data_IF_546014803201
#
_entry.id   IF_546014803201
#
_cell.length_a   1.000
_cell.length_b   1.000
_cell.length_c   1.000
_cell.angle_alpha   90.00
_cell.angle_beta   90.00
_cell.angle_gamma   90.00
#
_symmetry.space_group_name_H-M   'P 1'
#
loop_
_entity.id
_entity.type
_entity.pdbx_description
1 polymer ?
#
# COMPACT_ATOMS: atom_id res chain seq x y z
N UNK A 1 -22.02 -29.16 1.46
CA UNK A 1 -21.33 -29.87 2.07
C UNK A 1 -20.00 -28.83 2.29
N UNK A 2 -20.61 -28.36 4.37
CA UNK A 2 -19.75 -27.19 5.04
C UNK A 2 -18.55 -28.06 5.40
N UNK A 3 -17.43 -27.78 5.13
CA UNK A 3 -16.10 -28.19 4.97
C UNK A 3 -15.73 -27.04 6.03
N UNK A 4 -15.40 -27.15 7.33
CA UNK A 4 -14.98 -26.32 8.33
C UNK A 4 -13.36 -26.69 8.32
N UNK A 5 -13.28 -25.69 7.21
CA UNK A 5 -11.55 -25.06 7.33
C UNK A 5 -10.55 -25.09 8.44
N UNK A 6 -11.22 -24.34 9.81
CA UNK A 6 -11.03 -24.39 10.69
C UNK A 6 -10.96 -25.86 11.79
N UNK A 7 -11.18 -26.72 11.67
CA UNK A 7 -11.39 -28.29 11.97
C UNK A 7 -10.08 -29.08 11.93
N UNK A 8 -9.24 -29.00 13.29
CA UNK A 8 -7.55 -28.59 13.75
C UNK A 8 -7.27 -29.89 13.14
N UNK A 9 -7.42 -30.76 11.73
CA UNK A 9 -6.80 -31.42 11.13
C UNK A 9 -6.44 -31.28 9.88
N UNK A 10 -7.01 -30.28 9.44
CA UNK A 10 -6.90 -30.09 7.68
C UNK A 10 -5.78 -28.65 7.32
N UNK A 11 -5.83 -27.93 8.47
CA UNK A 11 -4.91 -27.02 8.28
C UNK A 11 -3.11 -27.57 8.14
N UNK A 12 -2.65 -28.59 8.59
CA UNK A 12 -1.51 -28.91 8.57
C UNK A 12 -1.08 -29.38 7.33
N UNK A 13 -2.02 -30.11 6.77
CA UNK A 13 -2.50 -30.61 5.48
C UNK A 13 -2.24 -29.95 4.31
N UNK A 14 -3.06 -28.76 4.70
CA UNK A 14 -3.31 -27.58 3.31
C UNK A 14 -2.07 -27.04 3.50
N UNK A 15 -1.39 -26.74 4.65
CA UNK A 15 0.38 -25.97 4.72
C UNK A 15 1.29 -26.91 4.40
N UNK A 16 1.23 -27.99 4.26
CA UNK A 16 2.20 -28.88 3.80
C UNK A 16 2.05 -29.50 2.40
N UNK A 17 1.17 -29.01 1.37
CA UNK A 17 0.48 -28.87 0.01
C UNK A 17 0.50 -27.69 -0.96
N UNK A 18 0.56 -27.09 0.22
CA UNK A 18 0.62 -25.33 -0.77
C UNK A 18 1.96 -24.53 -1.06
N UNK A 19 2.82 -25.81 -0.33
CA UNK A 19 4.62 -25.36 -1.20
C UNK A 19 4.69 -25.33 -2.66
N UNK A 20 3.55 -25.49 -3.41
CA UNK A 20 3.99 -25.99 -5.22
C UNK A 20 2.68 -24.65 -5.82
N UNK A 21 2.10 -23.84 -4.65
CA UNK A 21 1.29 -22.72 -5.55
C UNK A 21 2.49 -22.52 -6.41
N UNK A 22 1.93 -22.38 -7.76
CA UNK A 22 2.80 -21.50 -8.55
C UNK A 22 1.72 -20.24 -9.64
N UNK A 23 1.81 -19.39 -10.25
CA UNK A 23 1.58 -17.93 -10.95
C UNK A 23 -0.47 -18.92 -11.52
N UNK A 24 -0.02 -20.57 -11.90
CA UNK A 24 -1.32 -20.47 -12.75
C UNK A 24 -2.24 -20.93 -11.80
N UNK A 25 -1.66 -21.50 -11.07
CA UNK A 25 -2.75 -22.03 -9.49
C UNK A 25 -3.17 -20.41 -8.73
N UNK A 26 -2.22 -19.84 -8.67
CA UNK A 26 -2.89 -18.09 -7.77
C UNK A 26 -3.79 -17.62 -8.89
N UNK A 27 -3.82 -17.60 -9.96
CA UNK A 27 -4.99 -17.53 -10.96
C UNK A 27 -6.10 -18.21 -11.14
N UNK A 28 -5.88 -19.06 -11.39
CA UNK A 28 -7.50 -20.87 -11.16
C UNK A 28 -7.86 -20.00 -9.87
N UNK A 29 -7.11 -19.76 -8.69
CA UNK A 29 -7.42 -19.73 -7.18
C UNK A 29 -8.68 -18.28 -6.84
N UNK A 30 -8.24 -17.40 -7.89
CA UNK A 30 -8.69 -15.80 -7.59
C UNK A 30 -9.39 -16.27 -8.93
N UNK A 31 -9.43 -16.57 -9.83
CA UNK A 31 -10.52 -17.06 -10.90
C UNK A 31 -11.88 -17.26 -10.17
N UNK A 32 -11.44 -18.70 -9.74
CA UNK A 32 -13.04 -19.03 -8.56
C UNK A 32 -13.31 -18.65 -8.30
N UNK A 33 -12.84 -17.76 -6.97
CA UNK A 33 -13.37 -16.57 -6.23
C UNK A 33 -14.26 -15.82 -6.94
N UNK A 34 -13.99 -15.00 -8.46
CA UNK A 34 -14.81 -14.45 -8.92
C UNK A 34 -15.86 -15.21 -9.39
N UNK A 35 -15.92 -16.47 -9.77
CA UNK A 35 -16.66 -16.97 -10.57
C UNK A 35 -17.62 -17.63 -9.52
N UNK A 36 -17.22 -17.76 -8.45
CA UNK A 36 -18.32 -17.59 -7.45
C UNK A 36 -19.07 -17.65 -6.76
N UNK A 37 -18.65 -15.47 -7.21
CA UNK A 37 -20.24 -14.47 -7.09
C UNK A 37 -20.82 -14.53 -8.61
N UNK A 38 -20.40 -15.05 -9.97
CA UNK A 38 -21.49 -15.01 -11.02
C UNK A 38 -22.60 -16.03 -11.04
N UNK A 39 -23.69 -15.19 -11.45
CA UNK A 39 -25.09 -15.55 -11.39
C UNK A 39 -25.09 -17.03 -12.65
N UNK A 40 -24.64 -16.69 -13.47
CA UNK A 40 -24.05 -17.74 -14.50
C UNK A 40 -23.94 -18.99 -14.21
N UNK A 41 -23.24 -19.18 -13.00
CA UNK A 41 -22.45 -20.36 -12.02
C UNK A 41 -23.70 -21.06 -11.15
N UNK A 42 -24.80 -21.48 -11.03
CA UNK A 42 -25.51 -21.54 -10.67
C UNK A 42 -24.81 -22.82 -9.49
N UNK A 43 -24.36 -23.46 -9.96
CA UNK A 43 -23.34 -24.69 -9.29
C UNK A 43 -22.61 -24.35 -7.97
N UNK A 44 -21.41 -23.51 -8.28
CA UNK A 44 -20.45 -22.02 -7.62
C UNK A 44 -21.49 -21.27 -6.73
N UNK A 45 -22.32 -21.00 -7.44
CA UNK A 45 -23.22 -19.40 -6.82
C UNK A 45 -24.01 -20.29 -5.91
N UNK A 46 -23.69 -21.04 -4.61
CA UNK A 46 -23.83 -21.23 -3.18
C UNK A 46 -24.52 -19.86 -2.82
N UNK A 47 -25.09 -19.61 -2.02
CA UNK A 47 -25.31 -18.31 -0.70
C UNK A 47 -23.97 -18.75 0.18
N UNK A 48 -23.38 -17.86 -0.23
CA UNK A 48 -22.20 -17.85 1.25
C UNK A 48 -22.58 -16.60 1.74
N UNK A 49 -22.84 -17.01 2.89
CA UNK A 49 -23.51 -15.99 4.19
C UNK A 49 -22.51 -15.18 4.24
N UNK A 50 -22.95 -13.67 4.07
CA UNK A 50 -22.86 -12.88 4.10
C UNK A 50 -21.82 -12.63 4.69
N UNK A 51 -21.11 -12.92 6.15
CA UNK A 51 -20.01 -12.93 6.88
C UNK A 51 -18.85 -13.84 6.61
N UNK A 52 -18.85 -14.22 5.15
CA UNK A 52 -17.51 -15.37 4.73
C UNK A 52 -16.96 -14.62 3.49
N UNK A 53 -17.88 -13.33 2.74
CA UNK A 53 -17.34 -12.26 2.24
C UNK A 53 -16.06 -11.97 2.51
N UNK A 54 -15.84 -11.37 3.70
CA UNK A 54 -14.30 -10.82 4.60
C UNK A 54 -13.45 -12.08 4.58
N UNK A 55 -14.18 -13.01 4.92
CA UNK A 55 -13.61 -14.38 5.57
C UNK A 55 -12.39 -14.74 4.52
N UNK A 56 -13.45 -15.18 3.39
CA UNK A 56 -12.75 -15.48 2.25
C UNK A 56 -11.65 -14.63 1.77
N UNK A 57 -11.97 -13.26 1.69
CA UNK A 57 -10.89 -12.28 0.73
C UNK A 57 -9.79 -12.32 1.64
N UNK A 58 -9.21 -12.20 3.02
CA UNK A 58 -8.16 -12.61 3.72
C UNK A 58 -7.54 -13.78 3.06
N UNK A 59 -7.62 -14.95 3.39
CA UNK A 59 -6.42 -15.79 3.00
C UNK A 59 -6.35 -16.02 0.66
N UNK A 60 -7.73 -15.51 0.16
CA UNK A 60 -7.05 -14.68 -1.02
C UNK A 60 -6.50 -14.28 -1.25
N UNK A 61 -6.22 -13.07 -0.43
CA UNK A 61 -4.78 -12.08 -0.76
C UNK A 61 -3.95 -12.96 -0.60
N UNK A 62 -3.12 -13.70 -0.26
CA UNK A 62 -1.97 -13.94 -0.74
C UNK A 62 -1.63 -14.82 -1.74
N UNK A 63 -2.66 -15.22 -2.96
CA UNK A 63 -2.88 -16.01 -3.90
C UNK A 63 -2.32 -14.32 -4.89
N UNK A 64 -3.12 -13.32 -4.77
CA UNK A 64 -2.30 -11.84 -5.55
C UNK A 64 -1.53 -11.33 -5.45
N UNK A 65 -0.66 -12.05 -6.19
CA UNK A 65 0.83 -12.07 -6.43
C UNK A 65 1.23 -11.38 -7.78
N UNK A 66 2.29 -10.44 -8.36
CA UNK A 66 2.64 -10.32 -9.68
C UNK A 66 2.24 -11.40 -10.55
N UNK A 67 1.46 -10.67 -11.28
CA UNK A 67 1.25 -11.68 -12.27
C UNK A 67 -0.33 -12.37 -12.35
N UNK A 68 -0.83 -11.89 -10.82
CA UNK A 68 -2.54 -12.11 -10.68
C UNK A 68 -3.09 -11.13 -10.62
N UNK A 69 -2.37 -9.81 -10.65
CA UNK A 69 -2.82 -8.18 -10.22
C UNK A 69 -3.70 -7.69 -11.08
N UNK A 70 -3.75 -7.90 -12.78
CA UNK A 70 -4.96 -7.89 -13.27
C UNK A 70 -6.40 -8.19 -12.53
N UNK A 71 -6.65 -9.49 -12.14
CA UNK A 71 -7.91 -10.25 -11.63
C UNK A 71 -8.11 -8.79 -10.42
N UNK A 72 -6.96 -8.90 -9.76
CA UNK A 72 -7.72 -8.03 -8.28
C UNK A 72 -9.31 -7.11 -8.78
N UNK A 73 -8.92 -5.83 -9.69
CA UNK A 73 -10.52 -4.87 -9.38
C UNK A 73 -11.44 -5.93 -9.73
N UNK A 74 -11.39 -7.01 -10.40
CA UNK A 74 -12.80 -7.77 -10.50
C UNK A 74 -13.06 -8.36 -8.65
N UNK A 75 -12.27 -8.86 -8.38
CA UNK A 75 -12.33 -9.90 -6.37
C UNK A 75 -13.08 -8.53 -5.84
N UNK A 76 -12.47 -7.19 -5.92
CA UNK A 76 -13.28 -5.80 -4.92
C UNK A 76 -14.68 -6.39 -5.59
N UNK A 77 -14.40 -5.69 -7.16
CA UNK A 77 -16.13 -5.92 -7.23
C UNK A 77 -17.05 -6.76 -7.19
N UNK A 78 -16.50 -8.10 -7.36
CA UNK A 78 -17.70 -9.38 -7.03
C UNK A 78 -18.11 -8.79 -5.52
N UNK A 79 -17.10 -9.10 -4.96
CA UNK A 79 -16.82 -8.71 -3.44
C UNK A 79 -17.71 -7.40 -2.68
N UNK A 80 -18.05 -6.59 -3.30
CA UNK A 80 -18.50 -5.46 -2.78
C UNK A 80 -19.99 -5.57 -3.50
N UNK A 81 -19.99 -6.01 -4.52
CA UNK A 81 -21.62 -6.31 -5.17
C UNK A 81 -22.14 -7.42 -4.16
N UNK A 82 -21.64 -8.21 -3.94
CA UNK A 82 -22.48 -9.32 -3.14
C UNK A 82 -23.09 -8.81 -1.42
N UNK A 83 -22.19 -7.93 -0.94
CA UNK A 83 -22.10 -7.20 -0.01
C UNK A 83 -23.46 -6.42 0.19
N UNK A 84 -23.67 -5.74 -0.83
CA UNK A 84 -24.50 -5.09 -1.34
C UNK A 84 -25.82 -5.43 -1.45
N UNK A 85 -25.69 -6.74 -2.54
CA UNK A 85 -26.84 -7.27 -2.68
C UNK A 85 -27.86 -7.94 -1.07
N UNK A 86 -26.66 -8.70 -0.04
CA UNK A 86 -27.28 -8.88 1.26
C UNK A 86 -27.56 -7.87 1.99
N UNK A 87 -27.24 -6.86 1.39
CA UNK A 87 -27.56 -5.65 2.65
C UNK A 87 -28.95 -4.58 2.21
N UNK A 88 -29.12 -4.65 0.54
CA UNK A 88 -30.76 -4.68 0.24
C UNK A 88 -31.61 -5.73 0.40
N UNK A 89 -31.18 -7.04 0.66
CA UNK A 89 -32.11 -8.02 1.06
C UNK A 89 -31.90 -9.04 2.46
N UNK A 90 -31.52 -8.40 3.53
CA UNK A 90 -30.94 -9.08 4.45
C UNK A 90 -31.57 -10.12 4.73
N UNK A 91 -30.99 -11.28 5.06
CA UNK A 91 -31.54 -12.74 5.35
C UNK A 91 -31.85 -12.08 6.77
N UNK A 92 -32.79 -12.66 7.35
CA UNK A 92 -33.77 -12.79 8.64
C UNK A 92 -33.17 -12.99 9.57
N UNK A 93 -32.06 -14.15 9.39
CA UNK A 93 -31.40 -14.34 10.26
C UNK A 93 -29.99 -13.48 10.88
N UNK A 94 -30.25 -12.25 10.12
CA UNK A 94 -28.74 -11.16 10.49
C UNK A 94 -29.33 -10.28 11.43
N UNK A 95 -28.57 -9.94 12.58
CA UNK A 95 -28.89 -8.82 13.11
C UNK A 95 -27.89 -7.68 12.46
N UNK A 96 -28.76 -6.13 12.70
CA UNK A 96 -27.92 -5.03 12.02
C UNK A 96 -26.75 -4.86 12.50
N UNK A 97 -26.24 -5.06 13.42
CA UNK A 97 -24.82 -4.67 13.87
C UNK A 97 -23.79 -5.62 13.25
N UNK A 98 -24.40 -7.69 12.83
CA UNK A 98 -23.12 -8.56 12.02
C UNK A 98 -23.08 -7.60 10.68
N UNK A 99 -24.17 -7.04 9.56
CA UNK A 99 -24.11 -6.46 8.76
C UNK A 99 -22.77 -5.16 8.43
N UNK A 100 -22.73 -4.73 9.56
CA UNK A 100 -22.14 -3.28 10.13
C UNK A 100 -20.90 -4.01 10.26
N UNK A 101 -20.19 -5.04 10.76
CA UNK A 101 -18.73 -5.86 11.13
C UNK A 101 -18.29 -5.83 9.90
N UNK A 102 -19.22 -6.84 9.05
CA UNK A 102 -18.81 -7.35 7.76
C UNK A 102 -18.48 -6.36 6.71
N UNK A 103 -19.19 -5.45 6.63
CA UNK A 103 -18.84 -4.39 5.83
C UNK A 103 -17.40 -3.70 6.07
N UNK A 104 -17.20 -3.88 7.58
CA UNK A 104 -16.18 -2.52 8.41
C UNK A 104 -15.07 -3.91 8.11
N UNK A 105 -15.11 -5.05 8.01
CA UNK A 105 -13.75 -5.89 8.10
C UNK A 105 -13.90 -6.27 6.54
N UNK A 106 -14.64 -6.47 5.73
CA UNK A 106 -14.32 -6.34 4.42
C UNK A 106 -13.76 -4.63 3.60
N UNK A 107 -13.94 -3.66 4.26
CA UNK A 107 -13.05 -2.29 4.18
C UNK A 107 -11.51 -2.43 4.89
N UNK A 108 -11.70 -2.99 5.97
CA UNK A 108 -9.94 -3.33 6.89
C UNK A 108 -9.42 -4.50 6.10
N UNK A 109 -10.10 -5.36 4.93
CA UNK A 109 -9.33 -6.35 4.23
C UNK A 109 -8.79 -5.21 3.10
N UNK A 110 -9.82 -4.07 2.43
CA UNK A 110 -9.23 -3.38 1.75
C UNK A 110 -8.07 -2.62 2.26
N UNK A 111 -7.76 -1.75 3.21
CA UNK A 111 -6.42 -1.39 3.85
C UNK A 111 -5.30 -2.61 3.90
N UNK A 112 -5.75 -3.67 4.06
CA UNK A 112 -4.35 -4.86 3.30
C UNK A 112 -4.52 -4.57 1.98
N UNK A 113 -5.02 -4.88 0.87
CA UNK A 113 -4.41 -4.58 -0.35
C UNK A 113 -3.88 -3.04 -0.39
N UNK A 114 -4.51 -2.17 0.29
CA UNK A 114 -3.67 -0.47 0.29
C UNK A 114 -2.04 -0.89 0.49
N UNK A 115 -2.38 -1.97 1.85
CA UNK A 115 -0.74 -2.49 1.86
C UNK A 115 -0.05 -3.41 0.98
N UNK A 116 -0.58 -3.83 0.28
CA UNK A 116 -0.22 -4.99 -0.55
C UNK A 116 0.33 -4.28 -1.74
N UNK A 117 0.23 -3.11 -1.96
CA UNK A 117 1.66 -2.10 -2.53
C UNK A 117 0.57 -1.60 -3.97
N UNK A 118 -1.18 -0.99 -3.76
CA UNK A 118 -1.91 -0.20 -4.59
C UNK A 118 -0.86 0.98 -4.53
N UNK A 119 -0.46 1.47 -3.28
CA UNK A 119 0.40 3.03 -3.46
C UNK A 119 1.67 3.01 -4.45
N UNK A 120 2.34 1.60 -3.93
CA UNK A 120 3.38 0.95 -5.21
C UNK A 120 2.97 0.93 -6.79
N UNK A 121 2.03 0.40 -6.89
CA UNK A 121 1.49 0.23 -8.06
C UNK A 121 0.65 1.76 -8.79
N UNK A 122 0.20 2.68 -7.74
CA UNK A 122 -0.32 3.40 -8.19
C UNK A 122 1.23 4.56 -8.42
N UNK A 123 2.25 4.80 -8.13
CA UNK A 123 3.13 5.05 -7.93
C UNK A 123 3.97 4.61 -9.10
N UNK A 124 4.46 2.94 -9.59
CA UNK A 124 5.19 2.54 -10.60
C UNK A 124 4.15 3.22 -12.10
N UNK A 125 2.91 3.18 -11.87
CA UNK A 125 2.01 3.67 -12.62
C UNK A 125 2.35 5.12 -13.26
N UNK A 126 2.31 6.40 -12.09
CA UNK A 126 2.53 6.76 -12.88
C UNK A 126 4.14 7.19 -12.86
N UNK A 127 5.06 6.56 -12.76
CA UNK A 127 6.46 7.04 -13.55
C UNK A 127 6.49 6.28 -15.21
N UNK A 128 5.35 5.25 -15.22
CA UNK A 128 5.54 4.82 -16.47
C UNK A 128 4.97 5.35 -17.39
N UNK A 129 3.86 6.24 -16.76
CA UNK A 129 3.44 7.17 -17.91
C UNK A 129 4.32 7.76 -19.27
N UNK A 130 4.01 7.69 -20.51
CA UNK A 130 5.14 7.91 -21.28
C UNK A 130 5.76 9.83 -21.22
N UNK A 131 7.02 10.02 -21.31
CA UNK A 131 7.17 11.34 -21.09
C UNK A 131 7.05 11.36 -22.63
N UNK A 132 6.49 13.19 -22.19
CA UNK A 132 5.81 13.82 -23.62
C UNK A 132 6.95 13.89 -24.94
N UNK A 133 8.32 14.03 -25.22
CA UNK A 133 9.63 13.25 -25.87
C UNK A 133 9.94 12.40 -26.20
N UNK A 134 9.44 11.30 -25.57
CA UNK A 134 9.69 9.80 -26.05
C UNK A 134 8.96 9.70 -27.09
N UNK A 135 9.19 8.79 -28.08
CA UNK A 135 8.23 8.10 -29.26
C UNK A 135 7.17 7.20 -28.48
N UNK A 136 6.19 7.26 -28.97
CA UNK A 136 5.03 6.44 -28.48
C UNK A 136 5.69 4.97 -28.72
N UNK A 137 5.82 4.25 -27.05
CA UNK A 137 6.12 2.96 -27.10
C UNK A 137 4.84 1.55 -28.40
N UNK A 138 5.49 1.31 -29.79
CA UNK A 138 4.68 0.47 -30.26
C UNK A 138 4.95 -0.65 -29.64
N UNK A 139 3.90 -1.02 -28.38
CA UNK A 139 3.52 -2.27 -27.79
C UNK A 139 2.08 -2.14 -27.58
N UNK A 140 1.28 -3.35 -27.70
CA UNK A 140 -0.07 -3.65 -27.39
C UNK A 140 -0.72 -3.28 -26.05
N UNK A 141 0.35 -2.85 -25.06
CA UNK A 141 -0.19 -2.75 -23.96
C UNK A 141 0.08 -0.76 -23.71
N UNK A 142 0.33 -0.41 -24.51
CA UNK A 142 0.62 1.26 -24.92
C UNK A 142 -0.63 1.84 -24.77
N UNK A 143 -1.55 1.17 -25.67
CA UNK A 143 -3.11 2.32 -25.95
C UNK A 143 -3.76 2.34 -24.24
N UNK A 144 -3.34 1.73 -23.44
CA UNK A 144 -4.07 1.48 -21.96
C UNK A 144 -2.70 2.80 -21.07
N UNK A 145 -1.97 2.94 -20.95
CA UNK A 145 -0.49 3.32 -20.31
C UNK A 145 -0.62 4.86 -20.20
N UNK A 146 -1.36 5.29 -21.56
CA UNK A 146 -1.40 6.98 -21.58
C UNK A 146 -2.69 7.84 -21.87
N UNK A 147 -3.70 7.00 -21.01
CA UNK A 147 -5.01 7.41 -20.44
C UNK A 147 -4.79 9.16 -20.19
N UNK A 148 -5.21 10.14 -20.58
CA UNK A 148 -5.37 11.53 -20.74
C UNK A 148 -6.14 11.62 -18.85
N UNK A 149 -7.14 10.26 -18.30
CA UNK A 149 -7.84 10.37 -17.68
C UNK A 149 -7.12 9.66 -16.05
N UNK A 150 -6.30 8.94 -16.30
CA UNK A 150 -5.42 7.81 -15.26
C UNK A 150 -5.19 8.51 -13.88
N UNK A 151 -4.59 9.79 -13.99
CA UNK A 151 -4.37 11.32 -13.31
C UNK A 151 -5.55 10.93 -12.22
N UNK A 152 -6.17 12.22 -13.09
CA UNK A 152 -7.92 12.32 -12.44
C UNK A 152 -8.83 11.20 -12.12
N UNK A 153 -8.33 10.10 -12.86
CA UNK A 153 -9.22 8.57 -11.77
C UNK A 153 -8.14 8.34 -10.46
N UNK A 154 -6.87 8.65 -10.86
CA UNK A 154 -6.43 7.90 -9.50
C UNK A 154 -6.80 8.92 -8.38
N UNK A 155 -6.52 10.19 -8.29
CA UNK A 155 -7.31 10.99 -7.43
C UNK A 155 -8.29 10.65 -7.14
N UNK A 156 -9.65 10.68 -7.61
CA UNK A 156 -10.96 10.15 -7.59
C UNK A 156 -11.02 8.98 -6.41
N UNK A 157 -10.04 7.89 -6.96
CA UNK A 157 -10.33 7.13 -6.35
C UNK A 157 -9.80 7.42 -4.63
N UNK A 158 -8.72 7.32 -5.15
CA UNK A 158 -7.93 7.79 -3.74
C UNK A 158 -8.82 8.80 -2.61
N UNK A 159 -9.20 9.82 -3.26
CA UNK A 159 -10.27 10.94 -2.76
C UNK A 159 -11.21 10.43 -2.23
N UNK A 160 -12.27 8.85 -2.82
CA UNK A 160 -13.15 8.16 -2.52
C UNK A 160 -12.78 7.45 -1.03
N UNK A 161 -11.65 6.80 -1.16
CA UNK A 161 -11.19 5.49 -0.07
C UNK A 161 -10.88 6.42 1.22
N UNK A 162 -10.63 7.92 1.20
CA UNK A 162 -10.63 8.58 2.54
C UNK A 162 -12.12 8.81 3.05
N UNK A 163 -12.62 9.18 2.06
CA UNK A 163 -14.33 9.60 2.18
C UNK A 163 -14.78 7.96 3.11
N UNK A 164 -14.88 6.64 2.46
CA UNK A 164 -14.55 5.60 2.79
C UNK A 164 -14.42 4.79 4.12
N UNK A 165 -13.01 5.36 4.85
CA UNK A 165 -12.44 4.88 5.39
C UNK A 165 -12.86 5.48 7.25
N UNK A 166 -12.43 5.03 8.21
CA UNK A 166 -12.79 6.11 9.70
C UNK A 166 -11.63 6.51 9.24
N UNK A 167 -11.37 7.59 10.01
CA UNK A 167 -9.95 8.37 9.98
C UNK A 167 -8.62 7.73 11.18
N UNK A 168 -9.82 6.75 12.17
CA UNK A 168 -8.72 5.83 12.94
C UNK A 168 -7.72 4.93 11.82
N UNK A 169 -8.32 4.64 10.49
CA UNK A 169 -8.28 3.54 9.81
C UNK A 169 -6.92 4.32 9.14
N UNK A 170 -7.21 5.60 8.52
CA UNK A 170 -5.85 6.59 8.01
C UNK A 170 -4.95 6.24 8.67
N UNK A 171 -5.04 6.81 10.04
CA UNK A 171 -3.91 7.05 10.50
C UNK A 171 -2.64 5.59 10.69
N UNK A 172 -3.87 4.62 10.43
CA UNK A 172 -2.19 2.89 10.20
C UNK A 172 -2.16 2.62 8.89
N UNK A 173 -3.47 2.81 8.31
CA UNK A 173 -2.92 2.96 6.61
C UNK A 173 -1.51 4.03 6.76
N UNK A 174 -1.78 5.13 6.90
CA UNK A 174 -0.30 5.98 6.94
C UNK A 174 1.18 5.94 7.67
N UNK A 175 1.05 5.71 8.72
CA UNK A 175 1.67 4.81 9.23
C UNK A 175 3.18 3.86 8.43
N UNK A 176 1.96 3.41 7.88
CA UNK A 176 2.70 1.64 7.05
C UNK A 176 3.02 2.41 5.98
N UNK A 177 2.44 3.32 4.81
CA UNK A 177 2.72 3.62 3.86
C UNK A 177 3.53 5.06 3.54
N UNK A 178 3.75 5.46 4.42
CA UNK A 178 4.55 6.90 4.84
C UNK A 178 5.50 7.09 3.92
N UNK A 179 6.51 5.58 4.52
CA UNK A 179 7.68 5.47 4.22
C UNK A 179 8.28 5.32 2.41
N UNK A 180 7.34 4.32 1.64
CA UNK A 180 7.05 4.52 0.39
C UNK A 180 6.97 5.45 -0.55
N UNK A 181 5.75 6.14 -0.03
CA UNK A 181 4.67 7.05 -0.50
C UNK A 181 5.90 8.67 -0.36
N UNK A 182 6.72 8.28 0.47
CA UNK A 182 7.65 9.50 1.03
C UNK A 182 8.96 9.25 -0.22
N UNK A 183 9.27 8.15 -0.40
CA UNK A 183 10.16 8.02 -1.56
C UNK A 183 10.27 8.39 -2.81
N UNK A 184 8.76 7.70 -3.35
CA UNK A 184 8.41 7.89 -4.42
C UNK A 184 8.59 9.76 -5.04
N UNK A 185 7.68 10.45 -3.60
CA UNK A 185 7.12 11.93 -3.91
C UNK A 185 9.10 12.40 -3.95
N UNK A 186 10.11 12.04 -2.78
CA UNK A 186 11.40 12.64 -2.88
C UNK A 186 11.66 12.18 -4.65
N UNK A 187 11.62 11.12 -5.39
CA UNK A 187 12.05 10.36 -6.59
C UNK A 187 11.87 11.40 -7.50
N UNK A 188 10.38 11.62 -7.28
CA UNK A 188 9.75 12.56 -8.46
C UNK A 188 10.10 13.56 -8.75
N UNK A 189 11.01 14.74 -7.42
CA UNK A 189 11.57 15.59 -6.80
C UNK A 189 13.00 15.71 -7.67
N UNK A 190 13.68 14.76 -7.84
CA UNK A 190 14.93 14.80 -8.51
C UNK A 190 14.61 13.78 -9.87
N UNK A 191 13.72 13.88 -10.50
CA UNK A 191 13.43 12.99 -11.52
C UNK A 191 13.97 13.50 -12.82
N UNK A 192 14.01 14.96 -12.68
CA UNK A 192 14.17 16.04 -13.98
C UNK A 192 15.44 15.92 -14.35
N UNK A 193 16.60 15.95 -13.00
CA UNK A 193 17.90 16.55 -12.84
C UNK A 193 18.83 15.07 -13.12
N UNK A 194 17.92 14.10 -12.72
CA UNK A 194 18.64 13.10 -12.71
C UNK A 194 19.25 12.42 -14.46
N UNK A 195 17.60 12.72 -14.80
CA UNK A 195 17.35 12.27 -16.27
C UNK A 195 17.38 13.53 -17.07
N UNK A 196 18.33 14.77 -16.89
CA UNK A 196 18.66 15.86 -17.35
C UNK A 196 17.12 15.97 -18.89
N UNK A 197 16.05 16.62 -17.58
CA UNK A 197 14.68 16.04 -18.79
C UNK A 197 14.93 17.71 -19.39
N UNK A 198 14.09 17.47 -20.76
CA UNK A 198 14.00 18.83 -21.63
C UNK A 198 12.68 19.20 -20.65
N UNK A 199 12.68 20.58 -21.33
CA UNK A 199 11.20 21.58 -20.14
C UNK A 199 10.20 20.95 -20.41
N UNK A 200 9.67 20.52 -21.43
CA UNK A 200 8.60 19.77 -21.54
C UNK A 200 8.07 18.68 -20.90
N UNK A 201 9.00 17.91 -20.61
CA UNK A 201 9.57 16.83 -19.53
C UNK A 201 8.92 16.94 -18.54
N UNK A 202 10.29 18.00 -17.81
CA UNK A 202 9.79 18.85 -16.67
C UNK A 202 8.69 19.57 -16.02
N UNK A 203 7.69 19.94 -16.68
CA UNK A 203 6.41 20.41 -16.67
C UNK A 203 5.77 19.11 -16.48
N UNK A 204 5.82 18.26 -17.19
CA UNK A 204 5.02 16.85 -16.90
C UNK A 204 5.30 16.13 -15.64
N UNK A 205 6.43 15.89 -15.23
CA UNK A 205 7.00 15.70 -14.01
C UNK A 205 6.27 16.00 -12.70
N UNK A 206 6.43 17.80 -12.83
CA UNK A 206 5.69 18.40 -11.96
C UNK A 206 3.78 18.17 -11.59
N UNK A 207 3.78 18.40 -13.36
CA UNK A 207 2.32 17.96 -13.19
C UNK A 207 2.18 16.42 -11.93
N UNK A 208 2.86 15.38 -12.62
CA UNK A 208 2.72 13.99 -11.73
C UNK A 208 2.73 14.17 -10.01
N UNK A 209 3.86 15.15 -9.75
CA UNK A 209 4.12 15.17 -8.65
C UNK A 209 3.54 16.11 -7.62
N UNK A 210 2.47 17.26 -8.40
CA UNK A 210 1.07 17.74 -8.12
C UNK A 210 0.06 16.14 -7.80
N UNK A 211 -0.46 15.57 -8.55
CA UNK A 211 -1.53 14.59 -8.43
C UNK A 211 -0.75 13.87 -7.22
N UNK A 212 0.50 13.72 -7.01
CA UNK A 212 0.77 12.90 -5.86
C UNK A 212 0.81 13.53 -4.79
N UNK A 213 1.11 14.52 -5.23
CA UNK A 213 0.76 15.49 -3.24
C UNK A 213 -0.71 15.21 -2.63
N UNK A 214 -1.46 15.60 -4.08
CA UNK A 214 -3.02 15.97 -3.64
C UNK A 214 -3.62 14.42 -3.21
N UNK A 215 -3.28 13.32 -4.28
CA UNK A 215 -3.72 12.09 -3.92
C UNK A 215 -2.89 11.93 -1.85
N UNK A 216 -2.06 12.36 -1.68
CA UNK A 216 -1.27 12.51 0.18
C UNK A 216 -2.56 13.29 0.67
N UNK A 217 -2.71 14.87 0.04
CA UNK A 217 -3.28 15.53 0.71
C UNK A 217 -4.80 14.49 1.06
N UNK A 218 -5.64 14.30 0.10
CA UNK A 218 -6.60 13.64 0.19
C UNK A 218 -6.77 12.13 1.41
N UNK A 219 -5.55 11.44 1.59
CA UNK A 219 -5.29 10.69 2.38
C UNK A 219 -5.11 10.79 3.61
N UNK A 220 -5.00 12.25 3.82
CA UNK A 220 -4.60 13.15 5.26
C UNK A 220 -3.08 13.06 5.45
N UNK A 221 -2.78 13.23 4.52
CA UNK A 221 -1.24 13.59 4.35
C UNK A 221 -1.06 14.91 4.33
N UNK A 222 -0.95 15.81 5.67
CA UNK A 222 -0.30 17.40 5.75
C UNK A 222 1.32 17.18 5.54
N UNK A 223 0.88 17.82 4.10
CA UNK A 223 2.64 18.64 3.61
C UNK A 223 2.88 19.55 4.78
N UNK A 224 3.47 19.66 5.95
CA UNK A 224 4.26 20.60 6.24
C UNK A 224 5.18 20.62 6.04
N UNK A 225 5.44 21.76 4.75
CA UNK A 225 6.72 22.45 4.13
C UNK A 225 7.54 22.57 5.45
N UNK A 226 8.38 21.74 5.53
CA UNK A 226 8.58 22.10 6.92
C UNK A 226 9.84 21.70 6.66
N UNK A 227 10.94 23.02 6.61
CA UNK A 227 12.43 22.77 6.61
C UNK A 227 13.57 21.86 6.20
N UNK A 228 13.85 22.07 5.04
CA UNK A 228 14.82 21.29 4.70
C UNK A 228 15.38 20.81 5.83
N UNK A 229 15.91 19.04 6.32
CA UNK A 229 16.63 18.82 7.19
C UNK A 229 17.46 17.71 6.69
N UNK A 230 18.64 17.53 7.56
CA UNK A 230 19.47 16.64 6.74
C UNK A 230 19.59 15.35 7.83
N UNK A 231 18.93 14.19 7.12
CA UNK A 231 19.05 12.96 7.91
C UNK A 231 20.41 12.12 8.57
N UNK A 232 21.01 12.58 9.65
CA UNK A 232 22.34 12.62 10.17
C UNK A 232 22.65 10.51 10.20
N UNK A 233 21.72 10.09 9.73
CA UNK A 233 22.10 8.52 9.45
C UNK A 233 22.72 7.98 7.75
N UNK A 234 24.53 8.32 8.37
CA UNK A 234 24.99 8.01 6.96
C UNK A 234 24.27 7.09 6.04
N UNK A 235 23.85 5.93 5.92
CA UNK A 235 22.85 5.63 5.11
C UNK A 235 21.86 5.45 4.68
N UNK A 236 21.64 6.66 5.00
CA UNK A 236 20.01 6.87 5.09
C UNK A 236 19.97 7.03 3.38
N UNK A 237 18.83 6.48 2.76
CA UNK A 237 18.33 6.59 1.26
C UNK A 237 17.99 8.06 0.84
N UNK A 238 17.37 8.77 1.90
CA UNK A 238 17.02 9.80 1.85
C UNK A 238 17.58 10.91 2.52
N UNK A 239 19.17 11.46 2.44
CA UNK A 239 19.86 11.94 3.54
C UNK A 239 19.42 13.52 3.60
N UNK A 240 18.45 14.19 2.50
CA UNK A 240 18.05 15.27 2.40
C UNK A 240 16.44 15.41 3.19
N UNK A 241 15.75 14.45 4.04
CA UNK A 241 14.48 14.58 4.84
C UNK A 241 13.50 15.43 4.04
N UNK A 242 13.14 15.80 3.26
CA UNK A 242 12.47 16.71 2.51
C UNK A 242 11.28 16.88 3.03
N UNK A 243 10.05 17.03 4.05
CA UNK A 243 9.04 17.48 4.07
C UNK A 243 8.78 15.62 5.06
N UNK A 244 9.54 15.23 5.59
CA UNK A 244 9.51 14.44 6.75
C UNK A 244 9.23 14.29 8.27
N UNK A 245 8.68 13.37 9.10
CA UNK A 245 8.70 13.89 10.63
C UNK A 245 10.50 13.82 10.63
N UNK A 246 10.85 14.85 11.92
CA UNK A 246 12.01 15.03 12.21
C UNK A 246 12.45 14.28 13.26
N UNK A 247 12.46 13.34 13.59
CA UNK A 247 13.08 12.76 14.24
C UNK A 247 14.40 13.30 15.61
N UNK A 248 14.33 13.51 16.51
CA UNK A 248 15.66 13.96 17.13
C UNK A 248 16.30 13.20 17.89
N UNK A 249 17.56 13.00 18.05
CA UNK A 249 18.26 12.10 19.24
C UNK A 249 17.70 11.79 20.18
N UNK A 250 17.28 11.14 21.13
CA UNK A 250 16.85 11.28 22.36
C UNK A 250 17.76 11.76 24.00
N UNK A 251 18.69 11.68 23.29
CA UNK A 251 20.16 11.80 24.30
C UNK A 251 20.37 13.24 24.03
N UNK A 252 20.86 14.25 22.92
CA UNK A 252 21.18 14.81 22.51
C UNK A 252 20.61 16.15 22.09
N UNK A 253 19.51 15.55 21.53
CA UNK A 253 18.46 16.29 20.73
C UNK A 253 19.22 17.08 18.68
N UNK A 254 20.46 17.24 18.80
CA UNK A 254 21.40 17.31 17.77
C UNK A 254 21.19 16.85 16.97
N UNK A 255 20.92 15.48 16.96
CA UNK A 255 21.19 14.40 15.32
C UNK A 255 19.88 14.34 15.13
N UNK A 256 19.56 14.73 14.09
CA UNK A 256 17.91 14.68 12.82
C UNK A 256 18.19 13.11 12.35
N UNK A 257 17.07 12.77 12.25
CA UNK A 257 16.58 11.68 11.49
C UNK A 257 15.40 11.37 11.12
N UNK A 258 15.03 11.09 9.67
CA UNK A 258 13.88 11.16 8.75
C UNK A 258 12.89 9.96 8.93
N UNK A 259 13.18 8.94 9.66
CA UNK A 259 12.46 8.10 9.92
C UNK A 259 12.92 7.50 11.66
N UNK A 260 11.80 6.78 12.36
CA UNK A 260 12.57 6.03 13.54
C UNK A 260 13.63 5.16 13.31
N UNK A 261 13.45 4.31 12.16
CA UNK A 261 14.66 3.93 12.20
C UNK A 261 16.06 4.15 11.57
N UNK A 262 16.20 4.96 10.96
CA UNK A 262 17.43 5.86 10.77
C UNK A 262 17.94 6.20 12.20
N UNK A 263 16.73 6.46 13.37
CA UNK A 263 17.09 7.13 14.48
C UNK A 263 17.48 5.82 15.59
N UNK A 264 17.36 4.14 15.07
CA UNK A 264 17.60 3.01 15.91
C UNK A 264 18.74 2.88 15.38
N UNK A 265 19.19 2.81 14.21
CA UNK A 265 20.14 2.12 13.67
C UNK A 265 21.50 2.88 13.48
N UNK A 266 21.56 4.50 13.64
CA UNK A 266 22.53 5.01 14.48
C UNK A 266 23.48 4.63 15.53
N UNK A 267 22.88 3.77 16.24
CA UNK A 267 23.33 3.07 17.67
C UNK A 267 25.01 1.93 17.08
N UNK A 268 24.70 1.85 16.08
CA UNK A 268 25.45 0.89 15.06
C UNK A 268 27.33 1.23 15.21
N UNK A 269 28.26 0.08 15.59
CA UNK A 269 29.52 1.11 15.90
C UNK A 269 30.09 1.96 14.47
N UNK A 270 29.25 1.92 13.10
CA UNK A 270 29.78 2.57 12.23
C UNK A 270 29.37 3.61 12.28
N UNK A 271 28.32 4.35 12.92
CA UNK A 271 27.62 5.52 12.98
C UNK A 271 28.36 6.56 12.93
N UNK A 272 28.41 7.77 11.85
CA UNK A 272 28.98 8.81 12.38
C UNK A 272 28.27 9.98 13.11
N UNK A 273 27.16 9.79 13.72
CA UNK A 273 26.32 10.27 15.07
C UNK A 273 26.43 9.60 16.18
N UNK A 274 26.79 8.53 16.50
CA UNK A 274 27.03 7.60 17.50
C UNK A 274 28.76 8.22 18.33
N UNK A 275 28.97 7.96 17.30
CA UNK A 275 30.97 8.82 17.32
C UNK A 275 31.03 10.26 17.72
N UNK A 276 29.67 11.19 18.03
CA UNK A 276 29.61 12.44 17.65
C UNK A 276 28.97 12.61 19.05
N UNK A 277 27.78 11.89 19.26
CA UNK A 277 26.98 12.31 20.46
C UNK A 277 27.59 12.12 21.68
N UNK A 278 28.07 13.67 22.61
CA UNK A 278 28.68 13.92 23.60
C UNK A 278 27.67 12.63 24.60
N UNK A 279 26.38 12.61 25.22
CA UNK A 279 25.76 11.62 25.72
C UNK A 279 25.73 10.34 25.34
N UNK A 280 25.91 9.66 23.76
CA UNK A 280 26.01 8.39 24.01
C UNK A 280 27.41 7.96 24.23
N UNK A 281 28.62 8.74 23.78
CA UNK A 281 29.62 8.26 24.38
C UNK A 281 30.00 7.76 26.04
N UNK A 282 29.05 8.80 27.04
CA UNK A 282 28.85 8.77 28.24
C UNK A 282 28.75 7.25 28.50
N UNK A 283 27.60 6.90 28.20
CA UNK A 283 26.74 5.55 27.95
C UNK A 283 27.81 4.23 27.95
N UNK A 284 28.34 4.40 26.55
CA UNK A 284 28.97 3.66 25.85
C UNK A 284 30.67 3.08 26.95
N UNK A 285 31.00 4.19 27.39
CA UNK A 285 31.64 4.21 28.21
C UNK A 285 31.64 3.70 29.41
N UNK A 286 30.46 3.41 30.05
CA UNK A 286 29.53 3.13 31.43
C UNK A 286 29.60 1.29 30.92
N UNK A 287 29.75 1.12 29.75
CA UNK A 287 29.07 -0.68 29.64
C UNK A 287 30.03 -1.65 29.33
N UNK A 288 30.84 -0.67 28.52
CA UNK A 288 31.98 -1.79 28.32
C UNK A 288 33.08 -1.69 29.71
N UNK A 289 32.49 -1.13 31.21
CA UNK A 289 33.76 -1.01 32.11
C UNK A 289 32.79 -2.03 33.19
N UNK A 290 32.14 -3.09 32.43
CA UNK A 290 31.28 -4.16 33.30
C UNK A 290 31.43 -4.99 32.68
#
# INVERSE_FOLDING_TARGET
>A
MNVDINSRGYRPVWEANTQQVDLEDCREIVSAYIDRFNPLYPILHSPIAFLDGPILLRPLLQFITPGTSDLLPKVLEVTVKRIWEEVEDPSPDYKPDMLVDAVRDTFANYIVFIKCGLIDLAARAILLLELPSEPPVLTNYCLLAGSVDYLPRTKAFFGQVCILLPPSCMYIVWDLLFPDWFKYRSYLVWYSEIRELVPKDREHIRTRLATWNEIGMALGYQVHEKSPFWCGYARCHDPLGMGGVQFTCPMCRNGTYCSARCQSDWRGPQAAHSSLCASARILLKTQSST
#
